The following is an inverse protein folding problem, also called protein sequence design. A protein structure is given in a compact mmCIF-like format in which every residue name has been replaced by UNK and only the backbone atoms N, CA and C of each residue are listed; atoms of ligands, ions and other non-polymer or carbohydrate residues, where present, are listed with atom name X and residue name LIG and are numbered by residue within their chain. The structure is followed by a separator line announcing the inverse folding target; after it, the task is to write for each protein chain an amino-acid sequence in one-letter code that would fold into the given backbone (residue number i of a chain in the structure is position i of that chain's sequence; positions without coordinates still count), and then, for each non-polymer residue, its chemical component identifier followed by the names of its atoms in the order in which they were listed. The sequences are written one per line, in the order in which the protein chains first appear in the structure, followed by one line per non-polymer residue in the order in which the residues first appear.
data_IF_907037609866
#
_entry.id   IF_907037609866
#
_cell.length_a   1.000
_cell.length_b   1.000
_cell.length_c   1.000
_cell.angle_alpha   90.00
_cell.angle_beta   90.00
_cell.angle_gamma   90.00
#
_symmetry.space_group_name_H-M   'P 1'
#
loop_
_entity.id
_entity.type
_entity.pdbx_description
1 polymer ?
#
# COMPACT_ATOMS: atom_id res chain seq x y z
N UNK A 1 19.23 4.10 3.40
CA UNK A 1 18.10 4.49 4.71
C UNK A 1 17.06 5.49 4.16
N UNK A 2 17.18 6.18 3.19
CA UNK A 2 16.17 7.18 2.66
C UNK A 2 15.22 6.63 1.78
N UNK A 3 15.77 5.73 1.02
CA UNK A 3 14.99 4.85 -0.02
C UNK A 3 14.05 3.69 1.08
N UNK A 4 14.44 3.27 1.88
CA UNK A 4 13.29 2.43 2.94
C UNK A 4 12.19 3.03 3.70
N UNK A 5 12.48 4.57 3.57
CA UNK A 5 11.49 5.62 4.56
C UNK A 5 10.46 6.12 3.57
N UNK A 6 11.66 6.72 1.98
CA UNK A 6 10.29 6.44 0.92
C UNK A 6 9.19 5.34 0.26
N UNK A 7 10.11 4.37 0.38
CA UNK A 7 9.12 2.90 0.34
C UNK A 7 7.99 3.00 0.95
N UNK A 8 7.93 2.84 2.47
CA UNK A 8 6.88 2.73 3.30
C UNK A 8 6.13 4.05 3.22
N UNK A 9 6.62 5.08 3.39
CA UNK A 9 5.59 6.24 3.06
C UNK A 9 4.91 6.06 1.73
N UNK A 10 5.18 5.55 0.90
CA UNK A 10 4.47 5.32 -0.53
C UNK A 10 3.66 4.45 -0.21
N UNK A 11 4.20 2.97 0.19
CA UNK A 11 3.09 2.13 0.77
C UNK A 11 2.10 2.42 1.48
N UNK A 12 2.33 3.13 2.66
CA UNK A 12 1.37 3.88 3.37
C UNK A 12 0.27 4.38 2.56
N UNK A 13 1.05 5.60 1.45
CA UNK A 13 -0.32 6.16 0.66
C UNK A 13 -0.67 5.42 0.25
N UNK A 14 -0.44 4.33 -0.99
CA UNK A 14 -1.44 3.00 -1.35
C UNK A 14 -2.78 2.48 -0.36
N UNK A 15 -2.52 2.24 0.58
CA UNK A 15 -3.30 1.67 1.76
C UNK A 15 -4.00 2.77 1.99
N UNK A 16 -3.59 3.93 2.21
CA UNK A 16 -4.79 4.94 2.73
C UNK A 16 -5.43 5.27 1.34
N UNK A 17 -5.38 5.54 0.36
CA UNK A 17 -5.64 5.32 -0.91
C UNK A 17 -6.85 4.10 -1.38
N UNK A 18 -5.98 3.04 -0.87
CA UNK A 18 -7.49 2.04 -0.65
C UNK A 18 -8.49 2.89 -0.16
N UNK A 19 -8.42 2.74 0.89
CA UNK A 19 -9.18 3.05 2.05
C UNK A 19 -10.23 4.26 1.73
N UNK A 20 -9.90 4.89 1.43
CA UNK A 20 -10.53 6.34 0.56
C UNK A 20 -11.35 6.36 -0.28
N UNK A 21 -11.00 4.75 -1.49
CA UNK A 21 -11.59 4.62 -2.33
C UNK A 21 -13.25 3.75 -1.85
N UNK A 22 -13.24 3.25 -1.03
CA UNK A 22 -14.39 2.56 0.30
C UNK A 22 -15.07 3.45 0.98
N UNK A 23 -14.27 4.59 1.43
CA UNK A 23 -15.24 5.42 2.31
C UNK A 23 -15.96 6.00 1.04
N UNK A 24 -15.00 6.51 0.13
CA UNK A 24 -15.62 7.54 -1.10
C UNK A 24 -16.93 6.99 -1.97
N UNK A 25 -16.79 5.59 -2.16
CA UNK A 25 -17.48 4.49 -2.59
C UNK A 25 -19.54 4.30 -1.79
N UNK A 26 -18.95 4.60 -0.38
CA UNK A 26 -20.11 4.33 0.98
C UNK A 26 -20.71 5.83 0.99
N UNK A 27 -20.14 6.98 0.90
CA UNK A 27 -20.44 8.31 0.94
C UNK A 27 -21.46 8.37 -0.57
N UNK A 28 -21.17 7.69 -1.98
CA UNK A 28 -21.86 7.99 -3.31
C UNK A 28 -23.22 6.65 -3.40
N UNK A 29 -22.47 5.97 -2.38
CA UNK A 29 -23.94 4.67 -2.57
C UNK A 29 -25.04 5.36 -1.06
N UNK A 30 -24.93 6.23 -0.07
CA UNK A 30 -25.30 6.57 0.97
C UNK A 30 -26.04 7.73 0.19
N UNK A 31 -25.66 8.57 -0.77
CA UNK A 31 -26.15 9.72 -1.22
C UNK A 31 -27.38 9.68 -2.44
N UNK A 32 -27.24 8.13 -3.01
CA UNK A 32 -28.05 7.74 -4.25
C UNK A 32 -29.07 6.74 -3.88
N UNK A 33 -28.90 6.05 -2.68
CA UNK A 33 -29.69 5.26 -1.73
C UNK A 33 -29.71 3.69 -2.51
N UNK A 34 -28.13 3.90 -3.83
CA UNK A 34 -27.78 2.24 -4.13
C UNK A 34 -27.02 1.87 -3.87
N UNK A 35 -26.98 0.67 -3.70
CA UNK A 35 -25.84 -0.67 -2.46
C UNK A 35 -24.60 0.00 -3.30
N UNK A 36 -23.65 -0.16 -1.85
CA UNK A 36 -22.27 -0.02 -1.95
C UNK A 36 -21.46 -0.62 -3.75
N UNK A 37 -22.00 -0.96 -4.16
CA UNK A 37 -21.35 -2.08 -5.44
C UNK A 37 -21.31 -1.12 -6.18
N UNK A 38 -22.61 -0.43 -6.49
CA UNK A 38 -23.23 0.43 -7.61
C UNK A 38 -21.70 1.94 -7.26
N UNK A 39 -21.99 2.39 -5.51
CA UNK A 39 -21.33 3.78 -5.96
C UNK A 39 -19.97 3.07 -6.19
N UNK A 40 -19.52 2.21 -5.69
CA UNK A 40 -17.73 1.45 -6.03
C UNK A 40 -17.98 1.36 -7.52
N UNK A 41 -18.89 1.19 -8.20
CA UNK A 41 -18.79 0.78 -9.93
C UNK A 41 -18.99 2.03 -10.61
N UNK A 42 -19.61 3.10 -10.06
CA UNK A 42 -19.50 4.65 -10.51
C UNK A 42 -18.35 5.56 -10.22
N UNK A 43 -17.53 5.07 -9.27
CA UNK A 43 -16.07 5.48 -8.88
C UNK A 43 -15.11 5.48 -10.10
N UNK A 44 -16.06 3.99 -10.77
CA UNK A 44 -14.90 3.70 -11.76
C UNK A 44 -13.48 3.12 -11.15
N UNK A 45 -13.15 2.09 -12.27
CA UNK A 45 -11.26 1.40 -11.60
C UNK A 45 -10.24 2.14 -11.57
N UNK A 46 -10.00 3.34 -11.78
CA UNK A 46 -8.65 4.59 -11.72
C UNK A 46 -8.34 4.30 -10.30
N UNK A 47 -9.43 4.98 -8.89
CA UNK A 47 -8.80 4.74 -7.82
C UNK A 47 -7.63 3.38 -7.23
N UNK A 48 -8.46 2.29 -7.98
CA UNK A 48 -8.25 0.92 -7.57
C UNK A 48 -6.47 0.64 -8.42
N UNK A 49 -6.68 1.17 -9.46
CA UNK A 49 -5.71 0.70 -10.29
C UNK A 49 -4.32 1.86 -9.30
N UNK A 50 -4.84 3.02 -9.03
CA UNK A 50 -3.83 3.67 -8.66
C UNK A 50 -2.92 3.46 -7.13
N UNK A 51 -3.77 3.19 -6.12
CA UNK A 51 -3.84 2.65 -4.87
C UNK A 51 -2.75 1.06 -5.28
N UNK A 52 -3.21 0.41 -6.29
CA UNK A 52 -1.96 -0.71 -6.52
C UNK A 52 -0.95 -0.31 -6.88
N UNK A 53 -0.89 0.33 -7.88
CA UNK A 53 0.64 0.83 -8.93
C UNK A 53 1.83 1.67 -7.54
N UNK A 54 0.47 2.47 -6.76
CA UNK A 54 1.65 2.64 -5.51
C UNK A 54 2.38 1.89 -4.45
N UNK A 55 1.33 1.00 -4.18
CA UNK A 55 2.17 -0.19 -2.90
C UNK A 55 2.89 -0.54 -3.59
N UNK A 56 2.30 -1.20 -4.90
CA UNK A 56 3.97 -2.17 -5.91
C UNK A 56 5.00 -1.57 -6.30
N UNK A 57 4.92 0.13 -6.30
CA UNK A 57 6.19 1.07 -6.29
C UNK A 57 7.06 0.94 -4.72
N UNK A 58 6.08 0.99 -4.14
CA UNK A 58 6.58 0.91 -2.47
C UNK A 58 7.16 0.04 -2.29
N UNK A 59 6.99 -1.16 -2.70
CA UNK A 59 7.35 -2.72 -2.05
C UNK A 59 8.88 -2.59 -3.18
N UNK A 60 9.04 -2.62 -4.77
CA UNK A 60 9.78 -1.82 -5.37
C UNK A 60 10.95 -1.29 -4.73
N UNK A 61 10.78 -0.43 -4.07
CA UNK A 61 11.57 0.31 -3.30
C UNK A 61 12.04 -0.09 -2.42
N UNK A 62 11.38 -0.72 -1.53
CA UNK A 62 11.71 -1.66 -0.20
C UNK A 62 12.87 -2.51 -0.77
N UNK A 63 12.33 -3.65 -1.57
CA UNK A 63 13.35 -4.31 -2.06
C UNK A 63 14.51 -4.18 -2.70
N UNK A 64 14.42 -3.33 -3.72
CA UNK A 64 15.83 -2.60 -4.12
C UNK A 64 16.85 -1.77 -2.82
N UNK A 65 16.20 -1.39 -1.83
CA UNK A 65 17.00 -1.11 -0.75
C UNK A 65 17.54 -1.83 0.26
N UNK A 66 16.69 -3.51 -0.36
CA UNK A 66 17.24 -4.60 0.91
C UNK A 66 18.22 -5.02 0.21
N UNK A 67 18.52 -5.51 -1.25
CA UNK A 67 19.65 -6.04 -1.83
C UNK A 67 21.25 -5.26 -1.23
N UNK A 68 21.38 -4.66 -0.11
CA UNK A 68 22.69 -4.74 0.54
C UNK A 68 22.75 -4.95 2.04
N UNK A 69 22.14 -5.96 2.37
CA UNK A 69 21.57 -6.70 3.38
C UNK A 69 21.27 -8.39 3.70
N UNK A 70 22.04 -9.35 3.80
CA UNK A 70 21.67 -10.86 3.11
C UNK A 70 20.81 -10.55 4.60
N UNK A 71 19.48 -11.18 4.77
CA UNK A 71 19.05 -11.81 5.96
C UNK A 71 20.08 -12.93 6.59
N UNK A 72 21.07 -13.54 5.89
CA UNK A 72 21.48 -14.33 6.76
C UNK A 72 22.00 -13.30 8.06
N UNK A 73 22.88 -11.92 7.90
CA UNK A 73 23.14 -11.12 9.38
C UNK A 73 22.45 -11.22 10.27
N UNK A 74 20.89 -11.38 9.94
CA UNK A 74 20.10 -11.28 11.66
C UNK A 74 19.70 -12.43 11.55
N UNK A 75 20.76 -13.38 11.40
CA UNK A 75 20.50 -15.13 11.91
C UNK A 75 21.89 -15.06 12.54
N UNK A 76 22.89 -14.26 12.08
CA UNK A 76 24.17 -14.68 13.29
C UNK A 76 24.28 -13.59 13.78
N UNK A 77 24.08 -12.36 14.10
CA UNK A 77 23.83 -11.63 15.14
C UNK A 77 22.82 -11.86 15.95
N UNK A 78 22.25 -12.47 15.89
CA UNK A 78 21.20 -13.42 16.83
C UNK A 78 21.86 -14.72 17.91
N UNK A 79 22.62 -15.30 17.07
CA UNK A 79 23.64 -16.20 17.28
C UNK A 79 24.24 -16.39 18.17
N UNK A 80 24.79 -15.20 18.31
CA UNK A 80 26.29 -14.10 19.15
C UNK A 80 25.20 -13.83 20.34
N UNK A 81 24.22 -13.57 20.61
CA UNK A 81 23.58 -13.56 22.25
C UNK A 81 22.95 -14.52 22.64
N UNK A 82 23.21 -15.89 21.97
CA UNK A 82 22.98 -17.06 22.84
C UNK A 82 23.96 -17.75 23.28
#
# INVERSE_FOLDING_TARGET
MKQLIVGCTLMLAGILLYGLRWVAGAILAAGQDVGLSQGLSRMGFFPFIFSLSLIIIGLLFIIVSDDGKPISKVNEDSKRRQ
#
